data_IF_099269238753
#
_entry.id   IF_099269238753
#
_cell.length_a   1.000
_cell.length_b   1.000
_cell.length_c   1.000
_cell.angle_alpha   90.00
_cell.angle_beta   90.00
_cell.angle_gamma   90.00
#
_symmetry.space_group_name_H-M   'P 1'
#
loop_
_entity.id
_entity.type
_entity.pdbx_description
1 polymer ?
#
# COMPACT_ATOMS: atom_id res chain seq x y z
N UNK A 1 13.70 10.76 17.05
CA UNK A 1 12.41 10.79 16.16
C UNK A 1 12.37 12.94 16.83
N UNK A 2 12.62 13.44 17.56
CA UNK A 2 12.90 14.75 17.74
C UNK A 2 13.09 15.61 16.64
N UNK A 3 14.61 15.10 16.66
CA UNK A 3 15.21 15.78 15.66
C UNK A 3 15.12 15.95 14.27
N UNK A 4 14.14 14.61 13.72
CA UNK A 4 13.52 14.11 13.06
C UNK A 4 12.38 14.92 12.33
N UNK A 5 11.45 14.78 13.66
CA UNK A 5 10.40 16.11 13.31
C UNK A 5 10.88 17.41 13.71
N UNK A 6 11.33 17.96 13.92
CA UNK A 6 12.03 19.38 13.69
C UNK A 6 12.55 19.93 12.25
N UNK A 7 13.14 18.66 11.93
CA UNK A 7 13.58 18.96 10.71
C UNK A 7 12.48 18.84 9.60
N UNK A 8 11.47 17.86 9.77
CA UNK A 8 10.57 17.70 8.65
C UNK A 8 9.68 19.17 8.59
N UNK A 9 9.35 19.62 9.87
CA UNK A 9 8.10 20.97 10.16
C UNK A 9 9.22 22.04 9.09
N UNK A 10 10.13 22.68 9.49
CA UNK A 10 10.99 23.72 8.88
C UNK A 10 11.02 22.91 7.45
N UNK A 11 10.24 22.35 6.65
CA UNK A 11 10.42 21.93 5.33
C UNK A 11 9.21 22.35 4.87
N UNK A 12 8.12 21.97 5.84
CA UNK A 12 6.52 21.85 5.16
C UNK A 12 5.50 21.72 6.10
N UNK A 13 4.61 22.54 5.92
CA UNK A 13 3.16 22.51 6.94
C UNK A 13 1.97 21.85 7.01
N UNK A 14 2.57 20.44 6.37
CA UNK A 14 1.77 19.42 6.11
C UNK A 14 1.40 18.65 7.87
N UNK A 15 0.27 18.20 7.72
CA UNK A 15 0.38 17.71 9.56
C UNK A 15 1.37 16.27 9.26
N UNK A 16 2.01 15.61 10.26
CA UNK A 16 2.50 14.65 10.51
C UNK A 16 1.98 13.49 11.09
N UNK A 17 2.39 12.52 10.76
CA UNK A 17 1.37 11.27 11.33
C UNK A 17 2.98 10.77 12.28
N UNK A 18 2.34 10.54 13.33
CA UNK A 18 3.78 10.45 14.61
C UNK A 18 3.70 8.69 14.57
N UNK A 19 4.53 7.53 14.26
CA UNK A 19 4.14 6.52 13.94
C UNK A 19 5.42 5.53 15.15
N UNK A 20 4.91 4.84 15.56
CA UNK A 20 5.73 4.22 16.98
C UNK A 20 5.59 3.53 17.47
N UNK A 21 6.19 2.22 17.49
CA UNK A 21 5.31 1.17 18.65
C UNK A 21 6.16 1.33 20.46
N UNK A 22 6.97 2.60 20.24
CA UNK A 22 8.07 2.67 21.41
C UNK A 22 7.49 3.29 22.20
N UNK A 23 6.82 3.62 23.31
CA UNK A 23 5.90 4.33 24.34
C UNK A 23 6.28 5.61 24.33
N UNK A 24 7.85 5.74 24.27
CA UNK A 24 8.67 6.80 25.11
C UNK A 24 8.44 7.60 23.87
N UNK A 25 8.89 7.50 22.79
CA UNK A 25 9.32 7.80 21.44
C UNK A 25 7.98 8.44 20.72
N UNK A 26 6.95 7.98 21.32
CA UNK A 26 5.23 8.05 20.41
C UNK A 26 5.22 9.46 21.19
N UNK A 27 5.58 9.31 22.44
CA UNK A 27 5.24 10.52 23.66
C UNK A 27 6.44 11.65 23.07
N UNK A 28 7.42 11.88 23.17
CA UNK A 28 8.03 12.92 22.48
C UNK A 28 8.19 13.52 21.34
N UNK A 29 7.23 12.17 20.46
CA UNK A 29 7.03 12.77 19.20
C UNK A 29 5.96 13.71 19.16
N UNK A 30 4.73 13.58 19.74
CA UNK A 30 3.85 14.13 20.45
C UNK A 30 4.12 15.63 21.11
N UNK A 31 5.01 15.86 21.65
CA UNK A 31 5.32 17.09 22.33
C UNK A 31 6.03 17.38 21.69
N UNK A 32 6.60 17.09 20.11
CA UNK A 32 7.74 17.86 19.56
C UNK A 32 6.98 18.32 18.29
N UNK A 33 5.73 17.66 18.05
CA UNK A 33 5.05 18.09 17.08
C UNK A 33 4.40 19.28 16.87
N UNK A 34 4.42 20.14 15.70
CA UNK A 34 3.41 21.22 15.81
C UNK A 34 1.96 21.29 15.24
N UNK A 35 0.82 21.75 15.30
CA UNK A 35 -0.33 21.45 14.90
C UNK A 35 -1.04 20.50 15.74
N UNK A 36 -2.01 19.68 14.69
CA UNK A 36 -2.62 18.72 15.08
C UNK A 36 -1.88 16.96 14.28
N UNK A 37 -1.32 16.49 15.03
CA UNK A 37 -0.28 15.45 14.59
C UNK A 37 -1.11 14.24 14.46
N UNK A 38 -1.42 13.26 13.29
CA UNK A 38 -1.69 11.98 13.52
C UNK A 38 -0.96 10.62 14.22
N UNK A 39 -1.53 10.21 15.42
CA UNK A 39 -0.87 9.48 16.04
C UNK A 39 -1.07 8.02 15.70
N UNK A 40 -0.42 7.29 15.30
CA UNK A 40 -0.07 5.68 14.67
C UNK A 40 0.50 5.04 15.84
N UNK A 41 -0.12 4.58 16.32
CA UNK A 41 -1.33 3.64 16.43
C UNK A 41 -1.59 3.04 17.95
N UNK A 42 -3.21 2.89 18.11
CA UNK A 42 -3.51 2.28 19.40
C UNK A 42 -3.63 1.42 18.46
N UNK A 43 -3.89 -0.07 19.26
CA UNK A 43 -4.77 -1.55 18.94
C UNK A 43 -5.78 -2.05 19.89
N UNK A 44 -6.21 -3.16 19.77
CA UNK A 44 -7.42 -3.17 20.53
C UNK A 44 -6.40 -4.23 22.31
N UNK A 45 -5.60 -4.23 22.55
CA UNK A 45 -4.69 -4.47 23.48
C UNK A 45 -5.19 -3.85 24.78
N UNK A 46 -5.10 -4.62 25.56
CA UNK A 46 -5.63 -2.81 26.96
C UNK A 46 -4.15 -2.26 27.57
N UNK A 47 -3.51 -2.88 27.64
CA UNK A 47 -2.16 -1.95 27.76
C UNK A 47 -1.99 -0.97 27.09
N UNK A 48 -2.46 -1.70 25.54
CA UNK A 48 -2.35 -0.06 24.38
C UNK A 48 -3.34 0.37 24.56
N UNK A 49 -4.95 0.50 24.86
CA UNK A 49 -5.37 1.49 25.36
C UNK A 49 -5.37 1.72 26.35
N UNK A 50 -4.58 1.74 27.55
CA UNK A 50 -4.44 2.31 28.87
C UNK A 50 -3.43 3.36 28.31
N UNK A 51 -2.50 3.13 27.43
CA UNK A 51 -0.93 4.07 27.27
C UNK A 51 -1.64 4.97 26.32
N UNK A 52 -2.24 4.32 24.98
CA UNK A 52 -2.47 5.40 23.94
C UNK A 52 -3.19 6.40 24.15
N UNK A 53 -4.26 6.39 24.66
CA UNK A 53 -5.82 6.82 25.08
C UNK A 53 -5.46 8.13 25.99
N UNK A 54 -4.74 7.86 26.64
CA UNK A 54 -4.53 9.08 27.60
C UNK A 54 -3.63 9.98 26.63
N UNK A 55 -2.68 9.80 25.91
CA UNK A 55 -2.03 10.32 25.34
C UNK A 55 -2.92 11.73 24.19
N UNK A 56 -3.73 10.54 23.43
CA UNK A 56 -4.43 11.25 22.43
C UNK A 56 -5.50 12.37 22.80
N UNK A 57 -5.70 12.31 24.05
CA UNK A 57 -6.79 13.09 25.31
C UNK A 57 -5.61 14.31 25.37
N UNK A 58 -4.72 14.03 25.80
CA UNK A 58 -3.54 14.66 26.34
C UNK A 58 -2.96 15.61 25.51
N UNK A 59 -2.55 15.38 24.31
CA UNK A 59 -2.67 16.04 23.04
C UNK A 59 -3.81 16.44 21.91
N UNK A 60 -5.34 16.12 22.16
CA UNK A 60 -6.11 16.90 21.28
C UNK A 60 -5.86 16.14 20.15
N UNK A 61 -5.29 14.96 19.89
CA UNK A 61 -4.92 14.60 18.26
C UNK A 61 -6.04 13.61 17.74
N UNK A 62 -5.68 13.29 16.57
CA UNK A 62 -6.61 11.54 15.97
C UNK A 62 -5.39 10.56 16.36
N UNK A 63 -6.12 9.53 16.40
CA UNK A 63 -5.60 8.15 16.53
C UNK A 63 -5.77 7.16 15.37
N UNK A 64 -5.06 6.65 15.12
CA UNK A 64 -5.02 5.07 14.04
C UNK A 64 -5.88 4.01 15.18
N UNK A 65 -6.26 3.67 14.53
CA UNK A 65 -7.10 2.53 15.49
C UNK A 65 -6.91 1.44 14.72
N UNK A 66 -5.93 0.36 15.22
CA UNK A 66 -5.74 -1.29 13.92
C UNK A 66 -6.61 -2.16 14.92
N UNK A 67 -7.37 -2.67 14.04
CA UNK A 67 -8.61 -4.33 14.60
C UNK A 67 -8.11 -5.20 14.79
N UNK A 68 -6.71 -5.24 15.60
CA UNK A 68 -6.50 -6.36 16.12
C UNK A 68 -6.42 -6.22 17.34
N UNK A 69 -6.00 -7.37 18.61
CA UNK A 69 -5.83 -7.45 19.72
C UNK A 69 -4.78 -8.61 20.20
N UNK A 70 -5.13 -8.88 21.53
CA UNK A 70 -4.50 -9.94 22.52
C UNK A 70 -4.89 -11.29 21.55
N UNK A 71 -5.70 -11.49 21.03
CA UNK A 71 -5.83 -12.64 20.08
C UNK A 71 -5.13 -12.55 18.70
N UNK A 72 -4.56 -11.59 18.01
CA UNK A 72 -4.04 -10.91 17.27
C UNK A 72 -4.57 -11.17 16.39
N UNK A 73 -4.28 -10.65 14.73
CA UNK A 73 -5.45 -10.79 13.38
C UNK A 73 -6.17 -11.26 12.56
N UNK A 74 -7.42 -11.31 13.07
CA UNK A 74 -8.31 -12.18 12.49
C UNK A 74 -8.78 -12.48 11.58
N UNK A 75 -8.89 -13.44 11.05
CA UNK A 75 -9.08 -13.19 9.26
C UNK A 75 -10.14 -13.03 8.78
N UNK A 76 -11.72 -12.66 9.93
CA UNK A 76 -13.26 -12.74 10.11
C UNK A 76 -13.11 -11.26 10.25
N UNK A 77 -13.95 -10.52 9.30
CA UNK A 77 -14.13 -9.37 9.28
C UNK A 77 -15.07 -8.98 10.54
N UNK A 78 -15.46 -9.31 10.82
CA UNK A 78 -17.18 -8.98 11.72
C UNK A 78 -15.99 -9.32 13.41
N UNK A 79 -15.21 -10.45 13.56
CA UNK A 79 -13.97 -10.10 14.93
C UNK A 79 -13.55 -8.70 14.79
N UNK A 80 -13.12 -8.48 13.78
CA UNK A 80 -11.91 -7.28 13.49
C UNK A 80 -13.19 -5.88 13.31
N UNK A 81 -14.34 -5.91 13.59
CA UNK A 81 -15.23 -5.30 13.26
C UNK A 81 -15.42 -4.37 14.90
N UNK A 82 -15.62 -5.67 15.79
CA UNK A 82 -15.66 -6.00 17.51
C UNK A 82 -14.63 -5.63 17.80
N UNK A 83 -13.23 -5.51 17.31
CA UNK A 83 -12.11 -4.79 18.23
C UNK A 83 -12.06 -3.12 17.89
N UNK A 84 -12.06 -3.37 16.73
CA UNK A 84 -12.58 -1.50 16.11
C UNK A 84 -13.45 -0.92 17.41
N UNK A 85 -14.88 -1.79 17.29
CA UNK A 85 -15.59 -1.21 18.15
C UNK A 85 -15.66 -0.73 19.68
N UNK A 86 -14.34 -2.10 20.26
CA UNK A 86 -13.90 -1.84 21.59
C UNK A 86 -13.21 -0.67 21.75
N UNK A 87 -12.45 -0.48 20.54
CA UNK A 87 -11.15 1.13 20.81
C UNK A 87 -12.19 1.97 20.80
N UNK A 88 -13.22 1.76 19.91
CA UNK A 88 -14.01 3.23 19.95
C UNK A 88 -14.68 3.72 21.27
N UNK A 89 -15.36 2.42 21.99
CA UNK A 89 -16.25 2.70 23.32
C UNK A 89 -14.93 3.30 24.19
N UNK A 90 -13.80 2.43 24.58
CA UNK A 90 -13.03 3.31 25.41
C UNK A 90 -12.33 4.50 24.69
N UNK A 91 -12.26 4.68 23.50
CA UNK A 91 -11.96 6.29 23.16
C UNK A 91 -13.04 6.91 23.31
N UNK A 92 -14.40 6.58 23.65
CA UNK A 92 -15.61 7.07 24.34
C UNK A 92 -15.75 7.97 26.16
N UNK A 93 -14.77 6.64 26.42
CA UNK A 93 -14.59 6.90 27.98
C UNK A 93 -13.49 7.97 28.69
N UNK A 94 -12.68 8.03 27.53
CA UNK A 94 -11.84 9.54 27.39
C UNK A 94 -12.32 10.68 27.00
N UNK A 95 -13.63 10.73 26.15
CA UNK A 95 -14.29 11.92 25.60
C UNK A 95 -13.73 12.03 24.31
N UNK A 96 -13.08 11.18 23.81
CA UNK A 96 -12.47 11.23 22.52
C UNK A 96 -13.53 11.23 21.20
N UNK A 97 -13.48 12.27 20.34
CA UNK A 97 -14.73 11.33 19.40
C UNK A 97 -14.44 10.86 18.60
N UNK A 98 -15.31 10.28 17.68
CA UNK A 98 -15.24 9.00 17.14
C UNK A 98 -15.25 9.22 15.45
N UNK A 99 -15.14 10.84 14.98
CA UNK A 99 -14.33 11.36 14.15
C UNK A 99 -12.81 11.51 14.20
N UNK A 100 -12.47 11.70 15.48
CA UNK A 100 -11.22 11.41 15.70
C UNK A 100 -10.11 10.12 15.75
N UNK A 101 -11.46 8.98 15.43
CA UNK A 101 -10.41 7.84 15.68
C UNK A 101 -10.75 7.45 13.84
N UNK A 102 -9.64 6.84 13.49
CA UNK A 102 -9.40 6.66 12.19
C UNK A 102 -9.05 4.95 11.85
N UNK A 103 -9.81 4.45 11.88
CA UNK A 103 -9.63 2.81 11.89
C UNK A 103 -9.01 2.14 10.54
N UNK A 104 -8.28 1.67 10.87
CA UNK A 104 -7.46 0.43 10.13
C UNK A 104 -7.55 -0.91 9.83
N UNK A 105 -8.20 -1.35 9.26
CA UNK A 105 -9.51 -2.67 9.08
C UNK A 105 -8.34 -3.79 8.76
N UNK A 106 -6.86 -3.50 8.61
CA UNK A 106 -5.61 -4.49 8.66
C UNK A 106 -5.82 -5.24 6.87
N UNK A 107 -5.13 -4.69 5.91
CA UNK A 107 -4.78 -5.04 4.80
C UNK A 107 -3.83 -5.94 4.72
N UNK A 108 -4.39 -7.61 4.63
CA UNK A 108 -4.05 -8.50 4.13
C UNK A 108 -3.46 -8.75 2.33
N UNK A 109 -2.20 -8.96 2.56
CA UNK A 109 -1.51 -9.19 1.06
C UNK A 109 -2.61 -10.74 0.43
N UNK A 110 -3.05 -10.21 -0.97
CA UNK A 110 -3.84 -10.96 -1.74
C UNK A 110 -3.52 -12.11 -2.35
N UNK A 111 -2.32 -12.24 -2.09
CA UNK A 111 -1.89 -13.50 -2.42
C UNK A 111 -1.46 -14.62 -1.29
N UNK A 112 -1.65 -14.24 -0.45
CA UNK A 112 -1.58 -15.20 0.64
C UNK A 112 -2.94 -15.84 1.30
N UNK A 113 -4.00 -14.56 1.11
CA UNK A 113 -5.30 -14.81 1.40
C UNK A 113 -6.31 -13.59 0.83
N UNK A 114 -6.61 -14.98 -0.40
CA UNK A 114 -7.56 -14.61 -2.17
C UNK A 114 -8.84 -13.98 -1.76
N UNK A 115 -9.34 -13.75 -0.30
CA UNK A 115 -10.23 -13.20 0.21
C UNK A 115 -9.88 -11.69 0.36
N UNK A 116 -8.60 -11.16 0.98
CA UNK A 116 -8.38 -10.35 1.97
C UNK A 116 -9.06 -8.74 0.89
N UNK A 117 -9.44 -8.82 0.17
CA UNK A 117 -10.10 -7.60 -0.76
C UNK A 117 -11.45 -7.73 -0.33
N UNK A 118 -12.38 -8.30 -0.41
CA UNK A 118 -13.53 -8.58 -0.30
C UNK A 118 -13.95 -8.40 1.61
N UNK A 119 -13.06 -8.64 2.33
CA UNK A 119 -13.13 -8.28 3.30
C UNK A 119 -12.77 -7.04 4.04
N UNK A 120 -11.55 -6.43 3.23
CA UNK A 120 -12.07 -5.11 3.55
C UNK A 120 -12.33 -4.30 3.16
N UNK A 121 -13.02 -4.18 1.96
CA UNK A 121 -14.56 -3.76 1.47
C UNK A 121 -15.93 -3.63 2.20
N UNK A 122 -16.20 -5.14 2.56
CA UNK A 122 -17.14 -5.66 3.74
C UNK A 122 -16.61 -4.72 4.79
N UNK A 123 -15.41 -4.51 6.04
CA UNK A 123 -15.25 -4.21 6.74
C UNK A 123 -15.53 -2.78 7.36
N UNK A 124 -14.63 -2.09 5.98
CA UNK A 124 -14.69 -0.69 5.66
C UNK A 124 -16.43 0.08 5.71
N UNK A 125 -17.15 -0.60 4.81
CA UNK A 125 -18.75 -0.26 4.97
C UNK A 125 -18.82 0.05 6.23
N UNK A 126 -18.86 -1.26 7.45
CA UNK A 126 -19.44 -1.37 8.64
C UNK A 126 -19.06 -0.42 9.29
N UNK A 127 -17.89 -0.34 9.49
CA UNK A 127 -17.05 1.10 10.15
C UNK A 127 -17.66 2.46 9.56
N UNK A 128 -18.05 2.26 8.58
CA UNK A 128 -18.55 3.92 8.47
C UNK A 128 -20.15 4.06 8.38
N UNK A 129 -20.76 2.85 8.07
CA UNK A 129 -22.29 2.59 8.47
C UNK A 129 -22.71 2.46 10.36
N UNK A 130 -21.85 1.72 10.80
CA UNK A 130 -22.66 1.44 12.00
C UNK A 130 -21.56 2.19 13.06
N UNK A 131 -20.51 2.56 12.95
CA UNK A 131 -19.78 3.34 14.17
C UNK A 131 -19.39 4.77 13.59
N UNK A 132 -19.20 5.36 12.23
CA UNK A 132 -19.22 6.48 11.37
C UNK A 132 -17.99 7.23 11.75
N UNK A 133 -16.92 6.39 11.85
CA UNK A 133 -15.60 6.38 12.05
C UNK A 133 -14.90 6.96 10.69
N UNK A 134 -13.58 7.77 10.64
CA UNK A 134 -12.88 7.54 9.75
C UNK A 134 -11.97 6.51 9.30
N UNK A 135 -11.57 5.97 8.39
CA UNK A 135 -10.63 4.81 8.14
C UNK A 135 -9.83 5.02 7.22
N UNK A 136 -8.38 4.03 7.16
CA UNK A 136 -7.41 4.21 6.79
C UNK A 136 -6.31 2.93 6.36
N UNK A 137 -5.46 2.73 6.02
CA UNK A 137 -5.01 1.67 5.51
C UNK A 137 -3.74 1.42 4.80
N UNK A 138 -2.50 0.79 4.86
CA UNK A 138 -1.50 1.03 4.48
C UNK A 138 -1.66 0.00 3.07
N UNK A 139 -1.90 1.03 2.12
CA UNK A 139 -2.72 0.48 0.69
C UNK A 139 -1.14 -0.47 -0.20
N UNK A 140 -0.32 -0.42 0.04
CA UNK A 140 0.38 -1.22 -0.84
C UNK A 140 0.30 -2.54 -0.16
N UNK A 141 -0.26 -3.20 1.07
CA UNK A 141 -0.11 -4.24 1.68
C UNK A 141 -0.73 -5.35 0.74
N UNK A 142 -1.94 -4.77 0.16
CA UNK A 142 -2.80 -5.70 -0.40
C UNK A 142 -1.88 -6.42 -1.94
N UNK A 143 -0.85 -6.02 -2.44
CA UNK A 143 -0.19 -6.24 -3.53
C UNK A 143 0.94 -7.08 -3.19
N UNK A 144 1.19 -7.45 -1.62
CA UNK A 144 2.48 -7.68 -1.35
C UNK A 144 2.77 -9.17 -1.63
N UNK A 145 4.28 -9.10 -2.41
CA UNK A 145 4.16 -10.18 -2.85
C UNK A 145 4.32 -10.82 -4.27
N UNK A 146 3.21 -10.43 -4.86
CA UNK A 146 2.56 -10.40 -6.47
C UNK A 146 3.58 -9.22 -7.07
N UNK A 147 3.67 -9.66 -8.56
CA UNK A 147 4.33 -8.50 -9.88
C UNK A 147 3.00 -7.55 -10.02
N UNK A 148 3.63 -6.28 -10.69
CA UNK A 148 2.67 -5.03 -10.72
C UNK A 148 2.01 -4.94 -9.73
N UNK A 149 2.70 -4.26 -8.96
CA UNK A 149 1.95 -4.11 -7.79
C UNK A 149 1.22 -2.79 -7.85
N UNK A 150 1.98 -1.88 -8.56
CA UNK A 150 1.19 -0.93 -9.13
C UNK A 150 -0.83 -1.06 -9.62
N UNK A 151 -0.49 -1.77 -10.76
CA UNK A 151 -2.22 -2.46 -11.45
C UNK A 151 -3.01 -2.79 -10.33
N UNK A 152 -2.54 -3.34 -9.31
CA UNK A 152 -3.06 -4.08 -8.25
C UNK A 152 -3.52 -2.63 -7.39
N UNK A 153 -2.41 -1.93 -7.22
CA UNK A 153 -2.85 -0.55 -6.05
C UNK A 153 -3.29 0.32 -6.47
N UNK A 154 -4.11 0.17 -7.62
CA UNK A 154 -4.43 1.17 -8.90
C UNK A 154 -6.04 0.75 -9.12
N UNK A 155 -6.12 -0.31 -8.87
CA UNK A 155 -7.44 -0.89 -8.75
C UNK A 155 -7.96 -1.46 -7.29
N UNK A 156 -6.97 -1.23 -6.42
CA UNK A 156 -7.63 -1.45 -4.76
C UNK A 156 -8.04 -0.16 -4.60
N UNK A 157 -7.30 1.08 -4.77
CA UNK A 157 -7.50 2.58 -3.65
C UNK A 157 -9.05 2.66 -4.22
N UNK A 158 -9.56 3.10 -5.33
CA UNK A 158 -10.67 3.25 -5.96
C UNK A 158 -11.93 2.69 -5.35
N UNK A 159 -11.38 1.02 -5.26
CA UNK A 159 -12.27 0.02 -5.01
C UNK A 159 -12.61 0.37 -3.20
N UNK A 160 -11.68 0.55 -2.61
CA UNK A 160 -11.96 0.76 -1.34
C UNK A 160 -12.59 2.34 -0.62
N UNK A 161 -12.66 3.44 -1.72
CA UNK A 161 -12.68 4.55 -1.18
C UNK A 161 -14.43 4.07 -1.67
N UNK A 162 -14.92 3.50 -2.97
CA UNK A 162 -16.21 3.20 -3.07
C UNK A 162 -16.85 2.22 -1.96
N UNK A 163 -15.72 1.85 -1.24
CA UNK A 163 -16.51 1.05 -0.30
C UNK A 163 -16.42 1.62 1.39
N UNK A 164 -15.99 2.83 1.32
CA UNK A 164 -16.38 4.18 2.24
C UNK A 164 -14.47 4.20 3.08
N UNK A 165 -13.83 4.32 2.31
CA UNK A 165 -12.37 4.30 3.22
C UNK A 165 -11.90 5.95 2.44
N UNK A 166 -11.88 6.72 3.91
CA UNK A 166 -11.81 7.85 3.67
C UNK A 166 -9.65 8.48 3.80
N UNK A 167 -9.20 7.59 4.25
CA UNK A 167 -7.70 7.69 3.93
C UNK A 167 -7.00 7.03 3.80
N UNK A 168 -5.65 6.83 3.10
CA UNK A 168 -4.49 5.18 2.78
C UNK A 168 -3.13 6.20 2.94
N UNK A 169 -2.80 5.19 3.73
CA UNK A 169 -1.04 4.99 3.94
C UNK A 169 -0.21 4.76 2.54
N UNK A 170 0.09 5.69 1.76
CA UNK A 170 0.76 5.49 0.30
C UNK A 170 2.03 6.27 0.07
N UNK A 171 2.57 5.89 -0.97
CA UNK A 171 3.50 6.66 -1.89
C UNK A 171 2.61 7.51 -2.60
N UNK A 172 3.18 8.87 -2.41
CA UNK A 172 2.30 9.63 -3.49
C UNK A 172 2.95 9.65 -4.71
N UNK A 173 4.02 9.51 -4.04
CA UNK A 173 5.07 9.94 -5.55
C UNK A 173 5.62 9.16 -6.24
N UNK A 174 5.03 7.54 -6.13
CA UNK A 174 5.08 6.45 -7.08
C UNK A 174 5.01 6.52 -7.89
N UNK A 175 6.08 6.46 -9.23
CA UNK A 175 5.80 6.69 -10.33
C UNK A 175 5.88 5.03 -10.94
N UNK A 176 4.90 4.93 -12.21
CA UNK A 176 4.69 3.46 -12.52
C UNK A 176 6.30 3.11 -13.54
N UNK A 177 6.94 3.71 -13.16
CA UNK A 177 8.51 3.74 -13.68
C UNK A 177 9.72 3.19 -12.65
N UNK A 178 10.12 2.34 -12.36
CA UNK A 178 11.36 2.12 -11.63
C UNK A 178 12.40 3.17 -11.64
N UNK A 179 13.05 3.87 -10.54
CA UNK A 179 13.86 4.42 -10.65
C UNK A 179 14.94 4.19 -11.65
N UNK A 180 14.85 3.16 -10.96
CA UNK A 180 16.42 2.40 -11.78
C UNK A 180 16.39 2.31 -13.65
N UNK A 181 14.88 2.28 -14.35
CA UNK A 181 14.71 2.97 -15.41
C UNK A 181 14.42 4.50 -16.06
N UNK A 182 14.16 5.04 -15.16
CA UNK A 182 14.55 6.74 -15.11
C UNK A 182 16.27 6.89 -15.32
N UNK A 183 16.61 6.57 -14.29
CA UNK A 183 18.17 6.30 -14.24
C UNK A 183 18.83 6.40 -15.88
N UNK A 184 18.98 4.96 -15.96
CA UNK A 184 19.41 4.88 -17.32
C UNK A 184 18.59 5.28 -18.36
N UNK A 185 17.80 5.77 -18.02
CA UNK A 185 17.15 6.47 -19.64
C UNK A 185 18.10 7.94 -19.51
N UNK A 186 18.14 8.90 -18.44
CA UNK A 186 19.09 9.67 -18.05
C UNK A 186 20.53 9.55 -18.71
N UNK A 187 20.74 8.61 -18.36
CA UNK A 187 22.31 8.38 -18.82
C UNK A 187 22.32 8.15 -20.10
N UNK A 188 21.32 7.42 -20.94
CA UNK A 188 21.29 7.49 -22.38
C UNK A 188 21.16 8.91 -23.15
N UNK A 189 20.19 9.35 -22.41
CA UNK A 189 19.74 10.80 -22.69
C UNK A 189 21.40 11.72 -22.67
N UNK A 190 21.87 11.89 -21.76
CA UNK A 190 22.83 12.42 -21.47
C UNK A 190 23.87 12.41 -22.45
N UNK A 191 24.42 10.59 -22.65
CA UNK A 191 25.53 10.01 -23.44
C UNK A 191 25.10 10.67 -25.29
N UNK A 192 23.50 11.00 -25.47
CA UNK A 192 23.02 11.48 -26.84
C UNK A 192 23.52 12.69 -26.94
N UNK A 193 24.41 13.83 -26.07
CA UNK A 193 24.58 14.97 -26.16
C UNK A 193 23.07 16.09 -25.54
N UNK A 194 21.90 15.38 -24.94
CA UNK A 194 20.69 16.59 -24.67
C UNK A 194 21.02 16.69 -23.41
N UNK A 195 20.57 18.62 -23.56
CA UNK A 195 20.59 18.97 -21.86
C UNK A 195 19.14 18.83 -20.92
N UNK A 196 18.84 18.52 -20.17
CA UNK A 196 17.85 18.37 -19.20
C UNK A 196 17.87 19.47 -18.58
N UNK A 197 16.41 20.28 -19.03
CA UNK A 197 16.17 21.27 -17.97
C UNK A 197 16.50 21.01 -16.52
N UNK A 198 17.46 21.73 -15.57
CA UNK A 198 17.64 21.54 -14.10
C UNK A 198 16.35 20.84 -13.32
N UNK A 199 15.39 21.57 -13.59
CA UNK A 199 14.05 21.67 -12.80
C UNK A 199 12.76 20.87 -13.36
N UNK A 200 13.30 19.85 -14.51
CA UNK A 200 12.15 18.64 -15.24
C UNK A 200 12.40 17.57 -13.87
N UNK A 201 10.75 17.77 -13.35
CA UNK A 201 10.81 16.64 -12.81
C UNK A 201 10.28 15.41 -13.11
N UNK A 202 10.26 14.37 -12.63
CA UNK A 202 10.63 12.97 -12.64
C UNK A 202 9.06 12.56 -13.61
N UNK A 203 8.36 12.76 -13.17
CA UNK A 203 6.84 12.73 -13.99
C UNK A 203 6.84 13.04 -15.19
N UNK A 204 6.93 14.34 -15.50
CA UNK A 204 7.39 15.20 -16.59
C UNK A 204 8.95 14.50 -17.68
N UNK A 205 9.49 13.73 -17.01
CA UNK A 205 10.49 13.04 -18.07
C UNK A 205 9.59 11.76 -18.20
N UNK A 206 9.18 11.10 -17.18
CA UNK A 206 8.75 9.67 -17.77
C UNK A 206 7.65 10.21 -18.72
N UNK A 207 6.80 11.24 -19.04
CA UNK A 207 6.24 11.49 -19.75
C UNK A 207 6.92 11.71 -21.16
N UNK A 208 7.87 12.61 -21.15
CA UNK A 208 8.34 13.03 -22.43
C UNK A 208 9.29 11.68 -23.15
N UNK A 209 9.30 10.81 -21.99
CA UNK A 209 10.45 9.72 -22.79
C UNK A 209 9.66 8.83 -23.18
N UNK A 210 8.73 8.52 -22.95
CA UNK A 210 7.21 7.33 -22.82
C UNK A 210 7.26 6.54 -22.29
N UNK A 211 8.42 6.36 -20.97
CA UNK A 211 8.41 5.51 -20.04
C UNK A 211 7.66 5.24 -18.99
N UNK A 212 6.43 5.05 -19.19
CA UNK A 212 5.32 4.89 -18.96
C UNK A 212 4.81 4.08 -19.16
N UNK A 213 4.02 2.96 -18.76
CA UNK A 213 3.10 1.54 -19.65
C UNK A 213 2.73 1.92 -20.97
N UNK A 214 3.41 0.98 -21.65
CA UNK A 214 3.48 0.99 -22.98
C UNK A 214 1.99 -0.12 -23.47
N UNK A 215 1.48 -0.09 -22.55
CA UNK A 215 -0.08 -0.78 -22.81
C UNK A 215 -0.85 0.31 -23.43
N UNK A 216 -1.38 -0.35 -24.40
CA UNK A 216 -2.57 0.05 -25.37
C UNK A 216 -3.77 0.78 -24.09
N UNK A 217 -5.00 2.16 -24.39
CA UNK A 217 -6.18 1.70 -23.60
C UNK A 217 -6.57 0.49 -23.33
N UNK A 218 -6.79 -0.97 -24.22
CA UNK A 218 -7.36 -1.79 -23.84
C UNK A 218 -6.65 -2.82 -23.03
N UNK A 219 -5.13 -2.71 -23.31
CA UNK A 219 -3.99 -3.35 -22.02
C UNK A 219 -4.30 -2.28 -21.19
N UNK A 220 -4.75 -1.34 -20.81
CA UNK A 220 -4.86 -0.99 -19.18
C UNK A 220 -5.74 -1.21 -18.73
N UNK A 221 -7.38 -1.38 -19.62
CA UNK A 221 -8.40 -1.62 -19.11
C UNK A 221 -8.50 -3.25 -18.73
N UNK A 222 -7.91 -4.54 -19.40
CA UNK A 222 -7.58 -5.59 -19.19
C UNK A 222 -6.90 -5.71 -17.69
N UNK A 223 -5.69 -5.28 -17.57
CA UNK A 223 -5.15 -5.02 -16.73
C UNK A 223 -6.22 -4.73 -15.08
N UNK A 224 -6.98 -3.37 -15.21
CA UNK A 224 -8.31 -3.33 -14.33
C UNK A 224 -8.98 -4.27 -13.84
N UNK A 225 -9.41 -4.85 -15.40
CA UNK A 225 -10.34 -6.10 -14.87
C UNK A 225 -9.98 -6.94 -14.34
N UNK A 226 -8.61 -7.26 -14.50
CA UNK A 226 -7.82 -8.56 -13.81
C UNK A 226 -7.64 -8.31 -12.20
N UNK A 227 -6.56 -7.02 -12.11
CA UNK A 227 -6.61 -6.74 -10.71
C UNK A 227 -7.81 -6.69 -10.45
N UNK A 228 -9.47 -6.17 -10.45
CA UNK A 228 -10.18 -6.28 -10.21
C UNK A 228 -10.44 -7.44 -9.54
N UNK A 229 -10.65 -8.19 -10.52
CA UNK A 229 -10.93 -9.93 -10.51
C UNK A 229 -10.32 -10.85 -9.07
N UNK A 230 -8.77 -10.51 -8.94
CA UNK A 230 -7.94 -10.29 -7.93
C UNK A 230 -8.76 -10.42 -6.44
N UNK A 231 -8.79 -8.58 -6.62
CA UNK A 231 -9.49 -8.53 -4.95
C UNK A 231 -10.63 -8.40 -5.05
N UNK A 232 -11.69 -9.31 -5.74
CA UNK A 232 -13.24 -9.81 -5.53
C UNK A 232 -13.09 -11.36 -5.09
N UNK A 233 -11.91 -11.95 -5.40
CA UNK A 233 -11.62 -13.57 -5.27
C UNK A 233 -12.25 -14.74 -6.30
N UNK A 234 -12.03 -13.71 -7.35
CA UNK A 234 -12.36 -14.05 -8.80
C UNK A 234 -11.04 -14.83 -10.14
N UNK A 235 -9.90 -14.45 -8.76
CA UNK A 235 -8.89 -14.92 -8.96
C UNK A 235 -8.28 -15.28 -8.01
N UNK A 236 -8.40 -16.40 -7.39
CA UNK A 236 -8.04 -16.56 -5.89
C UNK A 236 -6.30 -17.11 -6.01
N UNK A 237 -5.91 -16.54 -5.51
CA UNK A 237 -4.11 -16.28 -5.24
C UNK A 237 -3.51 -15.86 -6.20
N UNK A 238 -3.92 -14.85 -6.83
CA UNK A 238 -3.05 -14.32 -7.91
C UNK A 238 -3.06 -15.41 -9.47
N UNK A 239 -3.29 -16.28 -9.70
CA UNK A 239 -2.54 -17.16 -11.05
C UNK A 239 -2.71 -16.73 -12.16
N UNK A 240 -3.90 -16.02 -12.63
CA UNK A 240 -4.23 -14.93 -13.79
C UNK A 240 -3.50 -14.12 -13.61
N UNK A 241 -3.51 -13.59 -12.58
CA UNK A 241 -3.04 -12.10 -12.73
C UNK A 241 -0.96 -12.10 -12.76
N UNK A 242 -0.64 -13.60 -12.16
CA UNK A 242 0.95 -13.60 -12.01
C UNK A 242 1.45 -14.06 -13.76
N UNK A 243 0.37 -15.21 -14.47
CA UNK A 243 0.38 -15.63 -15.19
C UNK A 243 0.50 -14.19 -16.38
N UNK A 244 -0.47 -13.20 -16.37
CA UNK A 244 -0.42 -11.85 -17.21
C UNK A 244 1.25 -11.05 -17.11
N UNK A 245 0.79 -10.94 -15.54
CA UNK A 245 2.29 -10.18 -15.68
C UNK A 245 3.79 -11.02 -15.61
N UNK A 246 3.34 -12.17 -16.32
CA UNK A 246 5.28 -12.75 -16.61
C UNK A 246 5.57 -12.25 -17.47
N UNK A 247 6.93 -11.81 -17.58
CA UNK A 247 8.07 -11.18 -18.50
C UNK A 247 7.93 -12.45 -19.71
N UNK A 248 7.45 -11.37 -20.59
CA UNK A 248 7.77 -12.56 -21.92
C UNK A 248 9.15 -12.72 -22.23
N UNK A 249 9.37 -14.43 -22.20
CA UNK A 249 10.74 -14.69 -22.50
C UNK A 249 10.68 -14.26 -24.43
N UNK A 250 11.04 -13.50 -24.55
CA UNK A 250 12.09 -12.85 -25.62
C UNK A 250 12.90 -14.38 -26.45
N UNK A 251 12.34 -15.13 -26.72
CA UNK A 251 13.32 -16.49 -27.40
C UNK A 251 14.69 -15.98 -27.63
N UNK A 252 15.34 -16.53 -27.16
CA UNK A 252 16.89 -17.34 -27.98
C UNK A 252 16.38 -18.63 -28.65
N UNK A 253 15.47 -19.04 -30.07
CA UNK A 253 15.83 -19.86 -30.50
C UNK A 253 17.40 -20.16 -30.74
N UNK A 254 18.08 -20.42 -29.95
CA UNK A 254 19.45 -20.92 -31.08
C UNK A 254 18.45 -21.84 -32.13
N UNK A 255 18.69 -21.86 -32.88
CA UNK A 255 18.74 -22.77 -34.11
C UNK A 255 19.80 -23.50 -33.98
N UNK A 256 19.84 -24.71 -33.58
CA UNK A 256 20.84 -26.40 -33.65
C UNK A 256 20.38 -26.23 -35.09
N UNK A 257 21.87 -25.98 -35.85
CA UNK A 257 22.04 -27.15 -36.93
C UNK A 257 22.61 -27.99 -36.18
N UNK A 258 21.38 -29.46 -37.40
CA UNK A 258 21.52 -30.43 -37.42
C UNK A 258 22.48 -31.13 -38.16
N UNK A 259 23.92 -31.18 -36.96
CA UNK A 259 25.52 -32.27 -37.64
C UNK A 259 24.39 -33.87 -37.73
N UNK A 260 24.52 -34.01 -39.27
CA UNK A 260 24.58 -35.53 -40.06
C UNK A 260 26.70 -35.72 -39.57
N UNK A 261 26.09 -36.74 -38.77
CA UNK A 261 27.20 -37.89 -38.49
C UNK A 261 26.28 -39.36 -38.73
N UNK A 262 27.51 -39.61 -40.14
CA UNK A 262 27.14 -40.62 -40.86
C UNK A 262 27.44 -41.99 -40.18
N UNK A 263 26.80 -42.75 -40.55
CA UNK A 263 26.71 -44.56 -39.96
C UNK A 263 28.05 -45.11 -40.51
N UNK A 264 28.75 -45.74 -39.56
CA UNK A 264 29.92 -46.87 -39.94
C UNK A 264 29.34 -47.83 -39.38
N UNK A 265 28.53 -49.09 -40.49
CA UNK A 265 28.73 -51.10 -39.68
C UNK A 265 29.99 -51.15 -39.73
N UNK A 266 29.94 -51.71 -38.61
CA UNK A 266 31.51 -53.32 -39.01
C UNK A 266 30.43 -54.60 -38.79
N UNK A 267 30.60 -54.90 -39.60
CA UNK A 267 30.59 -56.67 -39.18
C UNK A 267 31.68 -57.08 -38.88
N UNK A 268 31.67 -58.05 -37.48
CA UNK A 268 31.77 -59.30 -37.65
C UNK A 268 31.36 -60.06 -36.53
#
# INVERSE_FOLDING_TARGET
>A
MVDLINLVQNLTDIPLCIDSSVPAALEAGLEAAEGRPLLNSVTGEEDRLEFVLPLVKKYNVPVVAISNDDTGISEDPDVRFMVAKKIVERAADFNIPAQDIVVDPLVMPIGAMATAGNQVFTLVRKLREELGVNTTCGASNISFGLPNRHGINNAFLPMAMGAGMTSAIMNPVALPVSTKKIEEKKEEVQKAGIILPADLDQETFVKIFGLGSTKSRAGKEMEAIRAANLLTDNDPHGSSWIQFNKPSSSGSQVSGRGGRRGGRRRTT
#
